data_IF_220194329361
#
_entry.id   IF_220194329361
#
_cell.length_a   1.000
_cell.length_b   1.000
_cell.length_c   1.000
_cell.angle_alpha   90.00
_cell.angle_beta   90.00
_cell.angle_gamma   90.00
#
_symmetry.space_group_name_H-M   'P 1'
#
loop_
_entity.id
_entity.type
_entity.pdbx_description
1 polymer ?
#
# COMPACT_ATOMS: atom_id res chain seq x y z
N UNK A 1 -20.13 22.79 -12.21
CA UNK A 1 -20.20 21.89 -10.89
C UNK A 1 -19.18 20.83 -10.90
N UNK A 2 -18.13 20.38 -10.52
CA UNK A 2 -17.68 19.36 -10.69
C UNK A 2 -17.76 18.00 -10.69
N UNK A 3 -17.43 17.15 -11.55
CA UNK A 3 -17.89 15.37 -11.33
C UNK A 3 -17.67 14.43 -10.15
N UNK A 4 -16.31 15.53 -9.03
CA UNK A 4 -16.07 14.79 -7.75
C UNK A 4 -17.40 15.51 -7.03
N UNK A 5 -17.53 14.31 -6.25
CA UNK A 5 -18.97 14.10 -5.25
C UNK A 5 -18.15 15.58 -4.16
N UNK A 6 -19.33 15.37 -2.89
CA UNK A 6 -19.02 16.34 -2.08
C UNK A 6 -17.68 16.37 -1.51
N UNK A 7 -17.27 17.67 -1.26
CA UNK A 7 -15.42 18.15 -0.85
C UNK A 7 -15.63 19.30 0.07
N UNK A 8 -16.74 19.67 -0.07
CA UNK A 8 -17.05 20.86 1.62
C UNK A 8 -16.56 19.64 2.47
N UNK A 9 -15.49 20.64 3.25
CA UNK A 9 -15.47 21.17 4.89
C UNK A 9 -16.82 20.49 5.76
N UNK A 10 -16.52 19.81 6.42
CA UNK A 10 -17.88 20.02 6.80
C UNK A 10 -18.81 20.96 7.70
N UNK A 11 -17.60 21.56 8.06
CA UNK A 11 -17.97 22.56 9.31
C UNK A 11 -17.04 24.10 8.71
N UNK A 12 -16.42 24.29 7.83
CA UNK A 12 -15.68 25.22 7.52
C UNK A 12 -16.01 25.04 5.96
N UNK A 13 -15.83 26.70 5.37
CA UNK A 13 -16.44 27.69 4.52
C UNK A 13 -15.41 27.39 3.08
N UNK A 14 -14.80 26.21 3.61
CA UNK A 14 -13.56 25.77 2.36
C UNK A 14 -13.69 24.15 1.85
N UNK A 15 -12.76 24.07 0.77
CA UNK A 15 -12.95 22.24 0.02
C UNK A 15 -12.34 21.84 1.29
N UNK A 16 -12.01 20.70 1.25
CA UNK A 16 -10.75 19.59 1.95
C UNK A 16 -9.61 19.68 1.44
N UNK A 17 -8.76 20.00 2.39
CA UNK A 17 -7.12 20.40 2.20
C UNK A 17 -7.07 19.00 1.26
N UNK A 18 -5.22 19.04 0.80
CA UNK A 18 -4.44 17.88 0.59
C UNK A 18 -4.36 16.97 1.38
N UNK A 19 -4.47 17.44 2.73
CA UNK A 19 -3.94 16.17 4.09
C UNK A 19 -4.80 15.85 4.43
N UNK A 20 -6.37 16.46 4.29
CA UNK A 20 -7.46 15.61 4.75
C UNK A 20 -7.83 14.85 3.40
N UNK A 21 -7.86 14.81 2.36
CA UNK A 21 -7.83 13.72 1.41
C UNK A 21 -6.86 12.57 1.89
N UNK A 22 -5.73 12.85 1.97
CA UNK A 22 -4.41 12.05 2.04
C UNK A 22 -4.94 11.05 3.44
N UNK A 23 -5.23 11.64 3.62
CA UNK A 23 -6.08 11.09 5.51
C UNK A 23 -6.94 10.06 5.39
N UNK A 24 -7.92 10.52 4.37
CA UNK A 24 -8.73 9.57 4.00
C UNK A 24 -8.24 8.14 3.44
N UNK A 25 -7.59 8.18 2.25
CA UNK A 25 -6.65 7.14 1.78
C UNK A 25 -6.06 6.53 2.59
N UNK A 26 -5.81 7.04 3.98
CA UNK A 26 -4.90 6.26 4.92
C UNK A 26 -3.28 6.83 4.53
N UNK A 27 -2.82 7.89 4.50
CA UNK A 27 -1.44 8.03 4.35
C UNK A 27 -1.16 8.39 5.47
N UNK A 28 0.02 8.01 6.09
CA UNK A 28 0.61 8.80 7.74
C UNK A 28 0.65 10.10 7.48
N UNK A 29 0.56 11.11 8.55
CA UNK A 29 0.26 12.10 8.65
C UNK A 29 2.04 12.60 7.93
N UNK A 30 2.75 12.11 8.29
CA UNK A 30 4.52 11.65 8.28
C UNK A 30 4.91 11.69 6.59
N UNK A 31 4.17 11.51 5.92
CA UNK A 31 4.33 11.51 4.49
C UNK A 31 4.14 13.11 3.93
N UNK A 32 5.24 13.08 3.37
CA UNK A 32 5.13 14.31 2.57
C UNK A 32 4.69 13.88 0.76
N UNK A 33 4.12 15.33 0.44
CA UNK A 33 3.64 15.41 -0.99
C UNK A 33 4.58 16.39 -1.71
N UNK A 34 5.01 16.68 -2.71
CA UNK A 34 5.75 17.61 -3.54
C UNK A 34 5.05 18.35 -4.75
N UNK A 35 5.46 19.62 -5.17
CA UNK A 35 4.83 20.02 -5.97
C UNK A 35 3.66 20.83 -6.10
N UNK A 36 2.89 21.55 -6.76
CA UNK A 36 1.86 22.60 -6.46
C UNK A 36 0.86 21.69 -5.50
N UNK A 37 -0.08 22.58 -5.35
CA UNK A 37 -1.63 22.28 -4.99
C UNK A 37 -2.31 21.29 -5.70
N UNK A 38 -2.14 21.47 -6.59
CA UNK A 38 -3.32 20.99 -7.78
C UNK A 38 -2.35 19.10 -8.11
N UNK A 39 -1.38 19.11 -8.07
CA UNK A 39 -0.31 18.00 -8.18
C UNK A 39 -0.44 17.44 -6.93
N UNK A 40 -0.43 17.80 -6.04
CA UNK A 40 -0.32 17.40 -5.05
C UNK A 40 -2.08 16.64 -4.79
N UNK A 41 -2.90 17.44 -4.70
CA UNK A 41 -4.32 16.43 -4.99
C UNK A 41 -4.19 15.67 -5.69
N UNK A 42 -3.56 15.61 -7.15
CA UNK A 42 -3.35 14.72 -8.20
C UNK A 42 -2.43 13.46 -7.62
N UNK A 43 -1.59 13.88 -6.93
CA UNK A 43 -0.93 12.67 -6.40
C UNK A 43 -1.83 11.60 -5.20
N UNK A 44 -2.50 12.78 -4.68
CA UNK A 44 -3.33 11.89 -3.47
C UNK A 44 -4.56 10.99 -4.13
N UNK A 45 -5.22 11.24 -4.90
CA UNK A 45 -6.28 11.00 -5.77
C UNK A 45 -5.85 9.61 -6.53
N UNK A 46 -4.80 9.82 -6.79
CA UNK A 46 -4.54 8.88 -7.79
C UNK A 46 -3.88 7.51 -7.19
N UNK A 47 -3.14 7.83 -6.00
CA UNK A 47 -2.65 6.71 -5.63
C UNK A 47 -3.50 5.77 -4.79
N UNK A 48 -3.16 4.26 -4.63
CA UNK A 48 -3.97 3.22 -3.83
C UNK A 48 -3.51 3.69 -2.72
N UNK A 49 -4.67 3.44 -1.44
CA UNK A 49 -4.31 3.68 -0.34
C UNK A 49 -3.43 3.01 0.53
N UNK A 50 -2.80 3.49 0.68
CA UNK A 50 -1.63 2.37 1.63
C UNK A 50 -2.12 1.15 2.70
N UNK A 51 -3.19 1.55 3.26
CA UNK A 51 -3.91 0.10 4.46
C UNK A 51 -4.31 -0.94 3.16
N UNK A 52 -4.82 -0.04 2.18
CA UNK A 52 -5.09 -1.54 0.90
C UNK A 52 -3.76 -2.60 0.51
N UNK A 53 -3.15 -1.40 -0.17
CA UNK A 53 -1.47 -2.24 -0.28
C UNK A 53 -0.91 -3.22 0.57
N UNK A 54 -0.95 -2.69 1.58
CA UNK A 54 -0.72 -3.13 2.93
C UNK A 54 -0.70 -4.36 3.47
N UNK A 55 -2.48 -4.62 3.40
CA UNK A 55 -3.05 -6.32 2.75
C UNK A 55 -2.51 -6.97 2.21
N UNK A 56 -2.91 -6.47 0.91
CA UNK A 56 -2.26 -7.51 -0.42
C UNK A 56 -1.06 -7.28 -0.37
N UNK A 57 -0.04 -7.00 0.24
CA UNK A 57 1.38 -7.14 0.67
C UNK A 57 1.87 -8.17 1.72
N UNK A 58 0.97 -8.31 2.20
CA UNK A 58 0.97 -9.73 3.52
C UNK A 58 0.52 -10.50 2.99
N UNK A 59 -0.44 -10.39 1.94
CA UNK A 59 -0.78 -12.11 1.05
C UNK A 59 0.62 -12.74 0.27
N UNK A 60 0.94 -11.59 -0.42
CA UNK A 60 2.15 -12.07 -1.09
C UNK A 60 3.53 -12.48 -0.03
N UNK A 61 3.79 -11.89 0.82
CA UNK A 61 4.58 -12.63 1.80
C UNK A 61 4.54 -13.95 2.34
N UNK A 62 3.34 -13.82 2.36
CA UNK A 62 2.72 -15.46 2.96
C UNK A 62 3.64 -16.60 1.39
N UNK A 63 2.91 -16.22 0.62
CA UNK A 63 2.72 -17.09 -0.74
C UNK A 63 4.44 -17.24 -0.62
N UNK A 64 5.64 -15.92 -0.46
CA UNK A 64 6.85 -16.01 -0.62
C UNK A 64 7.64 -16.85 0.41
N UNK A 65 7.10 -16.84 1.97
CA UNK A 65 7.57 -17.80 2.50
C UNK A 65 7.25 -19.00 2.70
N UNK A 66 6.07 -19.36 1.95
CA UNK A 66 5.51 -21.31 1.50
C UNK A 66 6.85 -21.47 0.89
N UNK A 67 7.04 -20.63 -0.12
CA UNK A 67 7.55 -21.40 -1.20
C UNK A 67 8.72 -21.25 -0.89
N UNK A 68 9.92 -20.24 0.15
CA UNK A 68 10.86 -20.59 0.60
C UNK A 68 11.19 -21.55 1.49
N UNK A 69 9.99 -22.01 2.30
CA UNK A 69 9.97 -23.46 3.15
C UNK A 69 10.18 -24.77 2.14
N UNK A 70 9.30 -24.92 0.99
CA UNK A 70 9.26 -25.94 0.11
C UNK A 70 10.09 -25.89 -0.28
N UNK A 71 11.03 -24.86 -0.92
CA UNK A 71 12.68 -24.93 -1.20
C UNK A 71 13.97 -25.23 -0.28
N UNK A 72 13.57 -25.15 0.75
CA UNK A 72 14.16 -25.56 2.40
C UNK A 72 14.12 -26.94 2.30
N UNK A 73 13.00 -27.51 2.38
CA UNK A 73 12.36 -28.68 2.31
C UNK A 73 13.04 -29.93 1.61
N UNK A 74 12.85 -29.19 0.32
CA UNK A 74 13.71 -30.16 -0.79
C UNK A 74 15.34 -30.40 -1.16
N UNK A 75 15.79 -29.13 -0.41
CA UNK A 75 17.20 -29.29 -0.51
C UNK A 75 17.85 -30.08 0.76
N UNK A 76 17.01 -30.56 1.87
CA UNK A 76 17.25 -31.37 2.74
C UNK A 76 16.85 -32.69 2.68
N UNK A 77 16.05 -33.02 1.42
CA UNK A 77 15.64 -34.48 1.03
C UNK A 77 17.13 -34.69 0.16
N UNK A 78 17.50 -33.73 -1.02
CA UNK A 78 18.38 -34.31 -1.85
C UNK A 78 19.44 -34.59 -1.23
N UNK A 79 20.31 -33.96 0.07
CA UNK A 79 20.96 -34.40 0.71
C UNK A 79 21.31 -35.74 1.47
N UNK A 80 19.67 -35.86 2.16
CA UNK A 80 20.03 -37.63 3.05
C UNK A 80 19.82 -38.11 1.93
N UNK A 81 19.14 -38.22 0.33
CA UNK A 81 19.61 -39.37 -0.69
C UNK A 81 20.60 -39.57 -1.12
N UNK A 82 21.61 -38.28 -1.25
CA UNK A 82 22.73 -38.71 -1.56
C UNK A 82 23.88 -39.27 -0.55
N UNK A 83 23.36 -39.65 1.32
CA UNK A 83 23.96 -40.04 2.17
C UNK A 83 24.09 -41.35 1.87
N UNK A 84 22.73 -42.03 1.24
CA UNK A 84 22.12 -43.47 1.39
C UNK A 84 22.64 -44.43 -0.19
N UNK A 85 23.52 -43.74 -0.65
CA UNK A 85 24.08 -44.39 -1.39
C UNK A 85 26.11 -44.47 -1.88
#
# INVERSE_FOLDING_TARGET
MGKQGRVLHPEQHRVVSVRECARSQGFRDTYRFFGSILDRHRQVGNAVPPPLAKAIGLEIKLCMLARAQEMASAAVKVQETAETE
#
